data_IF_912113219117
#
_entry.id   IF_912113219117
#
_cell.length_a   1.000
_cell.length_b   1.000
_cell.length_c   1.000
_cell.angle_alpha   90.00
_cell.angle_beta   90.00
_cell.angle_gamma   90.00
#
_symmetry.space_group_name_H-M   'P 1'
#
loop_
_entity.id
_entity.type
_entity.pdbx_description
1 polymer ?
#
# COMPACT_ATOMS: atom_id res chain seq x y z
N UNK A 1 -19.99 25.47 -0.20
CA UNK A 1 -19.81 24.02 0.49
C UNK A 1 -19.21 22.74 -0.27
N UNK A 2 -20.25 22.71 -1.36
CA UNK A 2 -19.29 21.44 -2.49
C UNK A 2 -17.79 21.52 -2.60
N UNK A 3 -17.17 23.03 -2.91
CA UNK A 3 -15.57 22.99 -2.73
C UNK A 3 -15.19 22.50 -1.62
N UNK A 4 -15.43 22.22 0.10
CA UNK A 4 -15.40 22.22 1.02
C UNK A 4 -15.26 20.37 1.06
N UNK A 5 -16.66 19.76 0.60
CA UNK A 5 -16.78 18.71 0.30
C UNK A 5 -15.86 17.71 -0.32
N UNK A 6 -15.18 18.26 -1.60
CA UNK A 6 -14.09 17.82 -2.30
C UNK A 6 -12.79 17.91 -1.52
N UNK A 7 -12.44 19.03 -1.29
CA UNK A 7 -11.50 19.21 -0.23
C UNK A 7 -11.14 18.34 0.66
N UNK A 8 -12.53 17.85 1.33
CA UNK A 8 -12.59 16.84 2.56
C UNK A 8 -12.23 15.84 1.59
N UNK A 9 -12.63 14.63 0.74
CA UNK A 9 -12.44 13.58 0.43
C UNK A 9 -11.13 13.55 -0.01
N UNK A 10 -10.24 14.83 -0.73
CA UNK A 10 -8.68 14.67 -1.12
C UNK A 10 -8.22 14.59 -0.04
N UNK A 11 -8.43 15.28 0.84
CA UNK A 11 -7.52 15.08 2.59
C UNK A 11 -7.51 13.85 3.34
N UNK A 12 -8.82 13.00 3.45
CA UNK A 12 -8.98 11.52 3.67
C UNK A 12 -8.13 10.95 2.56
N UNK A 13 -8.19 10.93 1.35
CA UNK A 13 -7.47 10.57 0.72
C UNK A 13 -5.73 10.27 0.60
N UNK A 14 -5.62 11.94 0.45
CA UNK A 14 -3.91 12.27 0.94
C UNK A 14 -3.73 11.22 2.47
N UNK A 15 -4.48 11.43 3.33
CA UNK A 15 -4.28 10.64 4.83
C UNK A 15 -3.78 9.53 4.68
N UNK A 16 -4.97 8.50 4.40
CA UNK A 16 -5.06 7.41 3.85
C UNK A 16 -3.63 6.75 3.03
N UNK A 17 -3.69 7.07 2.18
CA UNK A 17 -2.22 7.42 1.49
C UNK A 17 -0.45 7.04 2.63
N UNK A 18 -0.75 8.23 2.71
CA UNK A 18 0.49 8.84 4.05
C UNK A 18 0.60 7.95 5.01
N UNK A 19 -0.93 7.71 5.74
CA UNK A 19 -0.91 6.59 6.73
C UNK A 19 -0.39 4.49 6.37
N UNK A 20 -1.07 4.26 4.79
CA UNK A 20 -0.06 3.26 3.82
C UNK A 20 1.15 2.98 4.20
N UNK A 21 1.62 4.10 3.50
CA UNK A 21 3.07 4.20 2.91
C UNK A 21 4.30 4.57 4.14
N UNK A 22 3.82 4.70 5.54
CA UNK A 22 4.44 5.23 6.92
C UNK A 22 3.75 4.22 7.27
N UNK A 23 3.39 3.03 6.85
CA UNK A 23 2.11 2.38 8.12
C UNK A 23 2.50 3.03 9.47
N UNK A 24 1.19 4.28 9.68
CA UNK A 24 1.03 4.82 10.72
C UNK A 24 -0.15 5.47 10.76
N UNK A 25 -0.84 5.95 12.02
CA UNK A 25 -2.38 6.52 12.34
C UNK A 25 -3.13 5.49 12.04
N UNK A 26 -4.46 5.95 12.09
CA UNK A 26 -4.92 5.36 11.44
C UNK A 26 -5.16 4.32 10.75
N UNK A 27 -4.36 4.03 9.69
CA UNK A 27 -4.20 2.91 9.47
C UNK A 27 -3.43 1.47 9.88
N UNK A 28 -2.25 2.43 10.68
CA UNK A 28 -1.73 1.37 11.46
C UNK A 28 -2.82 0.77 12.62
N UNK A 29 -3.62 1.66 12.72
CA UNK A 29 -4.30 0.86 14.10
C UNK A 29 -5.42 0.17 13.49
N UNK A 30 -6.17 0.20 12.63
CA UNK A 30 -7.06 -0.76 11.78
C UNK A 30 -6.14 -2.08 11.51
N UNK A 31 -5.06 -1.93 10.46
CA UNK A 31 -4.45 -3.22 10.47
C UNK A 31 -3.94 -3.97 11.39
N UNK A 32 -2.93 -3.55 12.51
CA UNK A 32 -3.05 -4.21 13.66
C UNK A 32 -4.05 -4.60 14.71
N UNK A 33 -5.40 -3.93 14.38
CA UNK A 33 -6.55 -4.73 14.82
C UNK A 33 -7.16 -6.26 14.04
N UNK A 34 -7.22 -5.68 13.00
CA UNK A 34 -7.76 -6.85 11.52
C UNK A 34 -6.22 -8.17 11.83
N UNK A 35 -5.02 -7.81 11.57
CA UNK A 35 -4.45 -8.93 12.25
C UNK A 35 -4.77 -9.49 13.68
N UNK A 36 -5.01 -8.72 14.41
CA UNK A 36 -5.55 -9.38 15.65
C UNK A 36 -6.71 -10.06 15.52
N UNK A 37 -7.60 -9.63 15.09
CA UNK A 37 -9.29 -10.31 14.87
C UNK A 37 -9.15 -11.57 13.71
N UNK A 38 -8.32 -11.87 12.91
CA UNK A 38 -8.62 -12.38 11.18
C UNK A 38 -7.14 -13.27 11.55
N UNK A 39 -6.03 -12.82 12.18
CA UNK A 39 -4.82 -13.42 12.00
C UNK A 39 -4.07 -12.27 10.56
N UNK A 40 -4.86 -11.69 9.66
CA UNK A 40 -4.41 -11.07 8.57
C UNK A 40 -4.89 -9.68 8.28
N UNK A 41 -4.80 -8.57 7.61
CA UNK A 41 -4.96 -7.77 7.48
C UNK A 41 -5.18 -7.77 5.65
N UNK A 42 -5.84 -6.87 5.07
CA UNK A 42 -6.07 -6.50 3.72
C UNK A 42 -5.39 -5.31 3.27
N UNK A 43 -4.45 -5.08 2.62
CA UNK A 43 -4.29 -3.39 2.82
C UNK A 43 -4.84 -2.62 2.31
N UNK A 44 -5.57 -2.86 1.19
CA UNK A 44 -6.74 -2.25 0.35
C UNK A 44 -7.79 -1.73 0.87
N UNK A 45 -8.61 -3.01 1.67
CA UNK A 45 -9.31 -2.70 2.46
C UNK A 45 -9.29 -1.97 3.82
N UNK A 46 -8.17 -2.20 4.47
CA UNK A 46 -7.84 -1.38 5.48
C UNK A 46 -7.91 -0.22 4.98
N UNK A 47 -7.46 0.99 3.88
CA UNK A 47 -7.42 1.83 3.34
C UNK A 47 -8.82 2.16 3.22
N UNK A 48 -9.50 1.76 2.18
CA UNK A 48 -11.21 1.57 1.40
C UNK A 48 -11.27 2.18 2.41
N UNK A 49 -12.01 1.05 3.76
CA UNK A 49 -13.25 0.65 4.26
C UNK A 49 -13.51 2.27 5.11
N UNK A 50 -12.15 2.72 6.33
CA UNK A 50 -12.25 3.79 7.06
C UNK A 50 -12.18 5.11 6.01
N UNK A 51 -11.44 5.08 4.59
CA UNK A 51 -11.55 6.31 4.47
C UNK A 51 -12.77 6.39 3.45
N UNK A 52 -13.73 5.62 3.13
CA UNK A 52 -15.35 5.38 2.83
C UNK A 52 -15.60 6.22 4.41
N UNK A 53 -15.96 5.57 5.56
CA UNK A 53 -16.50 5.61 6.28
C UNK A 53 -16.33 7.35 7.04
N UNK A 54 -14.62 7.82 6.77
CA UNK A 54 -14.50 9.57 7.08
C UNK A 54 -15.35 10.48 5.82
N UNK A 55 -15.25 9.51 4.51
CA UNK A 55 -15.50 10.33 3.33
C UNK A 55 -17.11 10.20 3.58
N UNK A 56 -17.49 9.59 4.24
CA UNK A 56 -18.98 9.39 4.11
C UNK A 56 -19.86 10.12 4.58
N UNK A 57 -19.56 11.53 5.53
CA UNK A 57 -20.54 12.43 5.39
C UNK A 57 -20.24 13.55 4.02
N UNK A 58 -19.70 13.79 3.80
CA UNK A 58 -19.12 14.49 2.16
C UNK A 58 -19.50 13.94 1.12
N UNK A 59 -19.55 12.41 0.85
CA UNK A 59 -20.06 12.10 -0.06
C UNK A 59 -21.48 11.61 0.36
N UNK A 60 -22.69 11.78 1.41
CA UNK A 60 -23.89 11.66 1.42
C UNK A 60 -24.03 12.66 0.61
N UNK A 61 -23.53 13.97 1.36
CA UNK A 61 -24.06 15.69 1.18
C UNK A 61 -24.08 15.54 0.55
N UNK A 62 -23.05 15.21 -0.87
CA UNK A 62 -22.74 15.61 -2.12
C UNK A 62 -23.51 14.75 -2.95
N UNK A 63 -24.27 13.52 -2.68
CA UNK A 63 -25.00 12.21 -2.97
C UNK A 63 -26.49 13.39 -2.98
N UNK A 64 -26.98 13.28 -1.61
CA UNK A 64 -28.39 14.27 -0.94
C UNK A 64 -28.69 15.32 -1.92
N UNK A 65 -27.38 16.33 -2.19
CA UNK A 65 -27.54 17.19 -2.91
C UNK A 65 -28.06 17.25 -4.23
N UNK A 66 -27.36 16.18 -4.91
CA UNK A 66 -27.10 15.83 -6.40
C UNK A 66 -28.80 14.91 -6.19
N UNK A 67 -29.42 14.69 -5.16
CA UNK A 67 -31.04 14.22 -5.71
C UNK A 67 -32.08 15.21 -5.21
N UNK A 68 -31.47 16.19 -4.02
CA UNK A 68 -32.58 17.49 -4.21
C UNK A 68 -32.58 18.51 -5.24
N UNK A 69 -31.72 18.00 -6.40
CA UNK A 69 -31.19 18.82 -7.62
C UNK A 69 -32.01 18.01 -8.42
N UNK A 70 -32.58 16.89 -8.07
CA UNK A 70 -32.91 15.72 -9.52
C UNK A 70 -34.76 16.37 -8.86
N UNK A 71 -34.64 16.28 -7.31
CA UNK A 71 -36.30 16.02 -7.09
C UNK A 71 -36.75 17.85 -7.19
N UNK A 72 -35.89 19.08 -7.56
CA UNK A 72 -36.46 20.05 -7.58
C UNK A 72 -37.16 20.95 -6.18
N UNK A 73 -36.66 20.38 -5.06
CA UNK A 73 -37.12 20.43 -3.96
C UNK A 73 -36.39 21.99 -3.38
N UNK A 74 -35.16 22.16 -3.57
CA UNK A 74 -34.27 23.73 -3.09
C UNK A 74 -34.78 24.65 -4.09
N UNK A 75 -34.68 25.60 -4.21
CA UNK A 75 -35.51 26.81 -5.34
C UNK A 75 -34.01 27.24 -5.96
N UNK A 76 -34.05 28.02 -6.47
CA UNK A 76 -33.61 28.70 -7.74
C UNK A 76 -31.88 28.71 -7.78
N UNK A 77 -31.66 28.04 -6.99
CA UNK A 77 -30.08 27.34 -7.36
C UNK A 77 -30.20 26.88 -9.47
N UNK A 78 -29.13 27.11 -9.66
CA UNK A 78 -28.82 26.28 -11.06
C UNK A 78 -28.37 24.99 -11.18
N UNK A 79 -29.37 24.00 -11.23
CA UNK A 79 -29.23 22.56 -10.77
C UNK A 79 -28.52 22.05 -12.03
N UNK A 80 -28.53 22.44 -12.78
CA UNK A 80 -27.75 22.24 -14.03
C UNK A 80 -26.71 22.86 -14.47
N UNK A 81 -25.73 24.21 -13.33
CA UNK A 81 -24.88 24.59 -12.95
C UNK A 81 -23.94 23.43 -12.46
N UNK A 82 -24.70 23.29 -11.17
CA UNK A 82 -24.25 22.57 -9.99
C UNK A 82 -23.53 21.19 -10.66
N UNK A 83 -24.50 20.46 -11.11
CA UNK A 83 -24.54 19.07 -12.26
C UNK A 83 -23.35 19.19 -12.81
N UNK A 84 -23.14 20.20 -13.69
CA UNK A 84 -22.23 20.27 -15.07
C UNK A 84 -20.77 20.37 -13.94
N UNK A 85 -20.73 21.08 -13.16
CA UNK A 85 -19.61 21.70 -12.14
C UNK A 85 -19.23 20.07 -11.65
N UNK A 86 -19.89 19.34 -10.93
CA UNK A 86 -19.16 18.20 -10.36
C UNK A 86 -19.16 17.24 -11.83
N UNK A 87 -19.80 17.03 -12.59
CA UNK A 87 -19.23 16.12 -13.72
C UNK A 87 -17.87 17.14 -14.13
N UNK A 88 -17.42 17.83 -14.07
CA UNK A 88 -16.15 19.17 -14.74
C UNK A 88 -15.03 18.01 -13.60
N UNK A 89 -15.05 18.38 -12.75
CA UNK A 89 -14.64 17.92 -11.11
C UNK A 89 -14.23 16.45 -11.28
N UNK A 90 -15.08 15.41 -11.86
CA UNK A 90 -15.04 14.00 -12.02
C UNK A 90 -14.07 14.29 -12.90
N UNK A 91 -14.70 14.42 -14.24
CA UNK A 91 -13.69 14.34 -15.43
C UNK A 91 -12.47 14.92 -15.36
N UNK A 92 -12.01 15.97 -14.48
CA UNK A 92 -10.75 16.37 -14.01
C UNK A 92 -9.81 15.64 -13.16
N UNK A 93 -10.86 15.22 -12.18
CA UNK A 93 -9.76 13.62 -11.38
C UNK A 93 -10.05 12.34 -12.34
N UNK A 94 -10.62 12.13 -13.12
CA UNK A 94 -10.65 10.92 -13.62
C UNK A 94 -9.13 11.09 -14.72
N UNK A 95 -8.97 11.94 -15.61
CA UNK A 95 -7.02 11.67 -15.83
C UNK A 95 -5.96 11.85 -15.15
N UNK A 96 -6.62 12.10 -14.10
CA UNK A 96 -5.40 12.34 -12.82
C UNK A 96 -5.33 11.05 -11.81
N UNK A 97 -6.24 10.08 -11.87
CA UNK A 97 -6.31 8.80 -11.41
C UNK A 97 -5.56 7.85 -12.35
N UNK A 98 -6.00 8.23 -13.60
CA UNK A 98 -5.29 7.14 -15.05
C UNK A 98 -3.39 7.81 -15.01
N UNK A 99 -3.40 8.88 -14.83
CA UNK A 99 -2.46 9.15 -14.68
C UNK A 99 -1.25 8.48 -13.60
N UNK A 100 -2.14 9.00 -12.48
CA UNK A 100 -1.32 7.84 -11.51
C UNK A 100 -1.40 6.34 -11.34
N UNK A 101 -2.08 5.72 -12.65
CA UNK A 101 -2.08 4.39 -12.20
C UNK A 101 -1.20 3.96 -13.40
N UNK A 102 -1.15 4.52 -14.28
CA UNK A 102 -0.02 4.78 -15.49
C UNK A 102 1.29 4.82 -14.98
N UNK A 103 1.32 6.14 -14.14
CA UNK A 103 2.70 6.38 -13.43
C UNK A 103 2.84 5.34 -12.49
N UNK A 104 2.35 5.04 -11.40
CA UNK A 104 2.90 3.50 -10.91
C UNK A 104 3.20 2.23 -12.19
N UNK A 105 2.59 1.74 -12.68
CA UNK A 105 2.64 0.65 -13.71
C UNK A 105 3.85 1.07 -14.08
N UNK A 106 4.12 2.16 -15.11
CA UNK A 106 5.53 2.65 -15.58
C UNK A 106 6.70 2.63 -14.63
N UNK A 107 6.63 2.76 -13.50
CA UNK A 107 7.70 2.78 -12.48
C UNK A 107 7.93 1.25 -12.44
N UNK A 108 6.59 0.65 -12.02
CA UNK A 108 7.09 -0.79 -12.12
C UNK A 108 8.02 -1.42 -12.86
N UNK A 109 7.98 -1.22 -14.33
CA UNK A 109 8.78 -1.18 -15.13
C UNK A 109 10.48 -0.73 -15.36
N UNK A 110 10.76 -0.25 -14.64
CA UNK A 110 11.92 0.81 -14.14
C UNK A 110 12.63 -0.13 -12.85
N UNK A 111 11.72 -0.93 -12.08
CA UNK A 111 12.39 -1.26 -11.00
C UNK A 111 13.63 -2.22 -11.75
N UNK A 112 14.23 -2.43 -10.51
CA UNK A 112 15.52 -3.76 -10.96
C UNK A 112 14.75 -5.08 -10.99
N UNK A 113 15.47 -5.68 -12.19
CA UNK A 113 14.48 -7.14 -12.06
C UNK A 113 16.15 -8.05 -11.58
N UNK A 114 15.82 -9.33 -11.92
CA UNK A 114 16.31 -10.44 -11.49
C UNK A 114 17.39 -10.98 -12.35
N UNK A 115 17.53 -10.27 -13.47
CA UNK A 115 17.93 -11.08 -14.53
C UNK A 115 19.68 -10.68 -14.50
N UNK A 116 20.22 -10.29 -13.79
CA UNK A 116 21.44 -10.06 -13.41
C UNK A 116 22.67 -10.92 -13.00
N UNK A 117 23.92 -10.65 -12.98
CA UNK A 117 24.55 -11.29 -12.20
C UNK A 117 24.36 -10.49 -10.63
N UNK A 118 24.21 -11.33 -9.51
CA UNK A 118 24.06 -10.33 -7.98
C UNK A 118 25.26 -9.95 -7.84
N UNK A 119 25.58 -8.55 -7.33
CA UNK A 119 26.51 -8.11 -6.72
C UNK A 119 26.44 -8.50 -4.97
N UNK A 120 27.98 -8.91 -4.97
CA UNK A 120 28.00 -9.86 -3.78
C UNK A 120 28.38 -8.47 -2.89
N UNK A 121 27.51 -8.60 -1.73
CA UNK A 121 27.52 -7.82 -0.41
C UNK A 121 28.44 -8.30 1.09
N UNK A 122 29.73 -8.23 0.86
CA UNK A 122 29.58 -8.07 2.22
C UNK A 122 29.41 -7.49 3.45
N UNK A 123 28.65 -7.73 4.59
CA UNK A 123 27.94 -6.65 5.32
C UNK A 123 29.30 -6.32 6.41
N UNK A 124 30.62 -7.16 6.64
CA UNK A 124 31.37 -6.92 7.43
C UNK A 124 32.44 -5.76 7.16
N UNK A 125 32.49 -5.76 5.40
CA UNK A 125 33.32 -5.11 4.91
C UNK A 125 32.09 -3.51 4.29
N UNK A 126 31.55 -3.71 4.03
CA UNK A 126 30.52 -2.25 3.81
C UNK A 126 30.47 -1.53 5.49
N UNK A 127 30.36 -2.13 6.60
CA UNK A 127 30.27 -0.84 7.77
C UNK A 127 28.87 -0.63 7.39
N UNK A 128 29.00 0.91 7.67
CA UNK A 128 28.16 1.81 7.38
C UNK A 128 27.97 2.39 6.06
N UNK A 129 28.34 2.07 5.70
CA UNK A 129 28.29 2.21 3.70
C UNK A 129 26.65 2.32 3.32
N UNK A 130 26.13 3.05 2.13
CA UNK A 130 25.17 2.39 1.71
C UNK A 130 25.26 1.28 0.74
N UNK A 131 24.15 0.42 1.02
CA UNK A 131 24.41 -0.44 0.08
C UNK A 131 24.00 -0.36 -1.34
N UNK A 132 24.49 -1.17 -2.44
CA UNK A 132 23.29 -1.29 -3.58
C UNK A 132 22.50 -1.94 -3.37
N UNK A 133 21.53 -1.10 -4.17
CA UNK A 133 20.25 -1.62 -4.02
C UNK A 133 20.21 -2.70 -5.22
N UNK A 134 18.87 -3.63 -5.32
CA UNK A 134 18.26 -4.31 -6.59
C UNK A 134 19.27 -5.91 -6.24
N UNK A 135 19.50 -6.30 -7.08
CA UNK A 135 20.02 -8.26 -6.78
C UNK A 135 21.29 -8.20 -6.53
N UNK A 136 21.34 -7.99 -5.24
CA UNK A 136 22.52 -8.35 -4.56
C UNK A 136 22.16 -10.11 -3.92
N UNK A 137 23.89 -10.41 -3.71
CA UNK A 137 24.14 -11.39 -2.81
C UNK A 137 24.79 -10.94 -1.44
N UNK A 138 23.75 -11.12 0.07
CA UNK A 138 24.80 -10.75 1.06
C UNK A 138 24.97 -11.91 1.47
N UNK A 139 26.22 -11.33 2.27
CA UNK A 139 27.23 -12.56 2.93
C UNK A 139 27.57 -11.80 4.56
N UNK A 140 27.28 -12.81 5.26
CA UNK A 140 27.18 -12.66 6.74
C UNK A 140 27.07 -13.31 7.59
N UNK A 141 26.71 -13.25 8.92
CA UNK A 141 25.77 -14.57 9.68
C UNK A 141 24.61 -13.93 9.65
N UNK A 142 23.78 -15.54 9.61
CA UNK A 142 22.49 -15.09 10.33
C UNK A 142 22.08 -15.09 11.91
N UNK A 143 21.13 -14.50 12.22
CA UNK A 143 20.97 -14.30 13.64
C UNK A 143 19.08 -15.09 13.87
N UNK A 144 19.17 -16.32 13.97
CA UNK A 144 17.86 -16.47 14.21
C UNK A 144 17.32 -15.96 15.17
N UNK A 145 18.15 -16.41 16.48
CA UNK A 145 17.84 -15.88 17.61
C UNK A 145 16.86 -14.44 17.66
N UNK A 146 17.12 -13.47 16.81
CA UNK A 146 16.49 -12.60 16.37
C UNK A 146 15.18 -12.84 15.28
N UNK A 147 15.23 -13.76 14.48
CA UNK A 147 14.64 -13.60 13.67
C UNK A 147 12.80 -13.39 14.27
N UNK A 148 12.17 -12.80 13.48
CA UNK A 148 10.39 -12.51 13.28
C UNK A 148 9.60 -13.07 12.31
N UNK A 149 8.34 -13.77 12.20
CA UNK A 149 7.73 -14.09 11.57
C UNK A 149 6.79 -13.58 11.23
N UNK A 150 6.11 -13.44 10.20
CA UNK A 150 4.39 -13.04 9.79
C UNK A 150 3.70 -14.36 9.40
N UNK A 151 2.70 -14.64 10.20
CA UNK A 151 1.69 -15.72 9.63
C UNK A 151 0.52 -15.05 9.22
N UNK A 152 0.34 -15.26 8.22
CA UNK A 152 -0.78 -14.66 7.48
C UNK A 152 -1.62 -16.05 7.44
N UNK A 153 -2.91 -16.12 7.85
CA UNK A 153 -3.76 -16.80 7.69
C UNK A 153 -4.99 -16.69 6.58
N UNK A 154 -4.81 -17.56 5.34
CA UNK A 154 -6.00 -17.94 4.37
C UNK A 154 -7.06 -19.08 4.85
N UNK A 155 -7.82 -18.65 3.84
CA UNK A 155 -9.11 -19.70 3.77
C UNK A 155 -8.69 -20.71 3.72
N UNK A 156 -7.81 -21.26 2.88
CA UNK A 156 -7.11 -22.33 2.10
C UNK A 156 -5.61 -22.79 2.12
N UNK A 157 -4.87 -21.89 2.13
CA UNK A 157 -3.09 -21.95 2.59
C UNK A 157 -2.69 -20.76 3.66
N UNK A 158 -2.19 -20.94 4.30
CA UNK A 158 -1.32 -20.57 5.38
C UNK A 158 0.06 -19.65 4.89
N UNK A 159 0.32 -18.78 4.72
CA UNK A 159 1.58 -17.69 4.16
C UNK A 159 2.40 -17.30 5.58
N UNK A 160 3.80 -18.39 5.68
CA UNK A 160 4.21 -17.84 7.06
C UNK A 160 5.65 -16.97 6.13
N UNK A 161 6.01 -15.59 6.77
CA UNK A 161 7.25 -14.62 6.27
C UNK A 161 7.85 -14.88 7.14
N UNK A 162 9.13 -15.14 7.04
CA UNK A 162 10.29 -14.97 7.94
C UNK A 162 11.17 -13.66 7.51
N UNK A 163 11.07 -12.86 8.67
CA UNK A 163 12.52 -11.86 8.11
C UNK A 163 13.98 -12.40 9.59
N UNK A 164 14.71 -12.19 8.80
CA UNK A 164 15.89 -12.94 9.60
C UNK A 164 17.35 -11.78 9.29
N UNK A 165 17.48 -11.20 10.87
CA UNK A 165 18.40 -10.29 10.73
C UNK A 165 19.89 -11.21 10.26
N UNK A 166 20.79 -10.32 9.31
CA UNK A 166 22.35 -10.74 9.09
C UNK A 166 23.13 -10.07 9.11
N UNK A 167 23.94 -10.38 10.27
CA UNK A 167 24.73 -9.38 10.82
C UNK A 167 26.32 -9.50 10.60
N UNK A 168 27.26 -8.56 10.82
CA UNK A 168 28.90 -8.79 10.19
C UNK A 168 29.22 -9.99 10.86
N UNK A 169 29.79 -10.91 10.25
CA UNK A 169 30.66 -11.85 10.52
C UNK A 169 31.66 -11.58 11.20
N UNK A 170 31.81 -11.46 12.45
CA UNK A 170 32.85 -11.50 13.47
C UNK A 170 33.68 -12.57 13.54
N UNK A 171 34.84 -12.20 14.09
CA UNK A 171 36.34 -13.45 14.63
C UNK A 171 35.63 -14.49 15.14
N UNK A 172 34.85 -14.73 15.95
CA UNK A 172 34.26 -15.30 17.32
C UNK A 172 33.23 -16.07 16.83
N UNK A 173 32.64 -15.56 15.62
CA UNK A 173 30.98 -15.64 15.48
C UNK A 173 30.16 -15.89 16.10
N UNK A 174 30.28 -14.73 16.92
CA UNK A 174 29.05 -14.14 17.76
C UNK A 174 28.59 -13.02 17.52
N UNK A 175 27.33 -13.13 17.31
CA UNK A 175 26.25 -12.02 17.51
C UNK A 175 26.15 -10.96 18.59
N UNK A 176 26.65 -9.83 17.81
CA UNK A 176 26.49 -8.88 19.45
C UNK A 176 24.79 -8.42 19.40
N UNK A 177 24.28 -8.55 20.48
CA UNK A 177 22.72 -8.24 20.76
C UNK A 177 22.38 -7.15 20.34
N UNK A 178 23.71 -5.93 21.05
CA UNK A 178 22.93 -4.77 21.04
C UNK A 178 22.99 -3.85 19.91
N UNK A 179 23.90 -4.80 18.69
CA UNK A 179 23.77 -3.77 17.72
C UNK A 179 22.67 -3.65 16.95
N UNK A 180 22.43 -2.25 16.49
CA UNK A 180 21.33 -2.09 15.33
C UNK A 180 21.26 -3.08 14.39
N UNK A 181 20.04 -3.99 14.20
CA UNK A 181 19.52 -4.60 12.77
C UNK A 181 19.75 -3.87 11.54
N UNK A 182 20.33 -4.50 10.69
CA UNK A 182 20.44 -2.92 8.94
C UNK A 182 20.11 -4.13 8.49
N UNK A 183 20.48 -5.06 7.97
CA UNK A 183 20.08 -5.86 6.84
C UNK A 183 18.79 -7.29 7.31
N UNK A 184 18.36 -7.52 6.60
CA UNK A 184 17.28 -8.64 6.85
C UNK A 184 16.93 -9.68 5.69
N UNK A 185 16.67 -10.84 5.55
CA UNK A 185 16.54 -11.72 4.83
C UNK A 185 14.91 -11.93 5.02
N UNK A 186 14.20 -11.88 3.56
CA UNK A 186 12.68 -12.59 3.59
C UNK A 186 12.60 -13.92 3.28
N UNK A 187 11.99 -14.81 4.33
CA UNK A 187 11.58 -16.17 3.73
C UNK A 187 10.22 -16.70 3.84
N UNK A 188 9.92 -16.98 2.97
CA UNK A 188 8.20 -17.36 2.54
C UNK A 188 8.38 -18.44 2.34
N UNK A 189 7.55 -19.40 3.46
CA UNK A 189 7.30 -20.67 3.56
C UNK A 189 5.93 -20.94 3.41
N UNK A 190 5.64 -21.61 2.16
CA UNK A 190 3.74 -21.31 1.91
C UNK A 190 3.73 -23.28 2.76
N UNK A 191 2.96 -23.28 3.64
CA UNK A 191 2.77 -24.08 4.23
C UNK A 191 1.20 -24.79 3.52
N UNK A 192 1.15 -25.95 3.18
CA UNK A 192 -0.12 -26.70 2.66
C UNK A 192 -0.60 -27.55 3.80
N UNK A 193 -1.84 -27.22 4.04
CA UNK A 193 -2.61 -28.29 4.60
C UNK A 193 -2.14 -29.75 5.25
N UNK A 194 -0.94 -29.57 5.87
CA UNK A 194 -0.59 -31.47 5.98
C UNK A 194 0.75 -31.55 5.60
N UNK A 195 1.71 -30.87 5.18
CA UNK A 195 2.77 -30.60 5.55
C UNK A 195 3.83 -30.38 6.77
N UNK A 196 4.51 -31.12 6.54
CA UNK A 196 5.50 -31.13 7.96
C UNK A 196 6.54 -29.96 7.56
N UNK A 197 6.61 -28.63 8.44
CA UNK A 197 7.75 -27.64 8.18
C UNK A 197 8.79 -28.69 8.14
N UNK A 198 9.71 -28.17 6.81
CA UNK A 198 11.21 -28.45 6.18
C UNK A 198 11.65 -27.53 6.70
N UNK A 199 12.19 -27.29 7.76
CA UNK A 199 13.18 -25.89 7.99
C UNK A 199 14.17 -26.44 7.34
N UNK A 200 13.75 -25.45 5.97
CA UNK A 200 15.32 -25.35 5.26
C UNK A 200 16.27 -24.63 5.84
N UNK A 201 17.15 -25.61 6.23
CA UNK A 201 18.44 -24.90 7.09
C UNK A 201 18.92 -23.31 6.69
N UNK A 202 19.40 -22.79 7.30
CA UNK A 202 20.12 -21.50 7.05
C UNK A 202 21.65 -21.92 6.88
N UNK A 203 21.84 -21.56 5.48
CA UNK A 203 22.75 -22.54 5.03
C UNK A 203 23.30 -21.24 4.17
N UNK A 204 23.99 -20.81 3.82
CA UNK A 204 24.99 -20.11 2.59
C UNK A 204 24.72 -18.88 2.46
N UNK A 205 25.49 -17.69 1.33
CA UNK A 205 25.48 -16.51 0.87
C UNK A 205 23.79 -16.47 0.39
N UNK A 206 23.21 -15.37 0.85
CA UNK A 206 21.93 -15.38 0.05
C UNK A 206 21.58 -14.34 -0.93
N UNK A 207 21.04 -14.78 -2.18
CA UNK A 207 20.89 -13.60 -2.75
C UNK A 207 19.19 -13.56 -3.58
N UNK A 208 19.01 -12.13 -3.84
CA UNK A 208 17.74 -11.56 -3.78
C UNK A 208 17.97 -10.21 -3.77
N UNK A 209 16.95 -9.77 -3.80
CA UNK A 209 16.56 -8.11 -4.06
C UNK A 209 16.53 -7.07 -2.86
N UNK A 210 17.75 -6.49 -2.33
CA UNK A 210 17.72 -5.65 -1.67
C UNK A 210 17.05 -4.54 -1.73
N UNK A 211 15.59 -4.11 -0.85
CA UNK A 211 14.89 -2.80 -0.69
C UNK A 211 15.40 -2.14 0.83
N UNK A 212 15.60 -0.77 0.56
CA UNK A 212 15.31 -0.13 1.26
C UNK A 212 14.10 0.06 2.65
N UNK A 213 14.68 -0.09 3.53
CA UNK A 213 12.84 -0.03 4.19
C UNK A 213 12.21 -0.61 4.07
N UNK A 214 12.32 -1.54 3.34
CA UNK A 214 11.69 -2.87 2.66
C UNK A 214 10.83 -3.67 3.86
N UNK A 215 11.02 -3.30 5.15
CA UNK A 215 10.32 -4.43 6.07
C UNK A 215 8.20 -4.06 6.18
N UNK A 216 7.70 -5.32 6.26
CA UNK A 216 6.31 -4.54 6.88
C UNK A 216 6.00 -3.89 8.17
N UNK A 217 5.33 -2.43 7.86
CA UNK A 217 5.30 -2.11 8.86
C UNK A 217 4.29 -2.67 10.54
N UNK A 218 4.25 -4.01 10.41
CA UNK A 218 3.71 -4.80 11.08
C UNK A 218 5.21 -5.26 12.17
N UNK A 219 6.22 -5.68 11.43
CA UNK A 219 7.23 -6.23 11.88
C UNK A 219 8.43 -5.32 12.45
N UNK A 220 8.13 -3.59 11.92
CA UNK A 220 8.46 -3.10 12.67
C UNK A 220 8.58 -2.77 14.37
N UNK A 221 7.22 -2.82 14.31
CA UNK A 221 6.23 -3.11 15.91
C UNK A 221 6.61 -4.28 16.91
N UNK A 222 6.56 -5.17 15.72
CA UNK A 222 7.28 -6.14 16.76
C UNK A 222 8.78 -6.61 17.19
N UNK A 223 9.38 -6.27 16.24
CA UNK A 223 10.75 -5.96 16.44
C UNK A 223 10.80 -4.61 17.84
N UNK A 224 10.54 -3.85 17.89
CA UNK A 224 10.55 -3.19 18.73
C UNK A 224 10.26 -3.56 20.62
N UNK A 225 9.05 -4.18 19.98
CA UNK A 225 8.46 -5.05 21.48
C UNK A 225 9.01 -6.44 21.84
N UNK A 226 10.14 -6.87 20.77
CA UNK A 226 11.22 -8.08 21.20
C UNK A 226 12.53 -7.34 21.75
N UNK A 227 12.34 -5.78 22.03
CA UNK A 227 13.48 -4.98 22.26
C UNK A 227 15.31 -5.25 20.60
N UNK A 228 14.57 -5.70 19.92
CA UNK A 228 15.73 -5.42 18.92
C UNK A 228 15.11 -4.51 18.23
N UNK A 229 16.33 -3.63 18.07
CA UNK A 229 16.35 -1.87 17.57
C UNK A 229 16.88 -2.20 16.30
N UNK A 230 16.45 -1.68 15.06
CA UNK A 230 16.36 -1.66 13.68
C UNK A 230 17.40 -0.41 13.26
N UNK A 231 18.20 -0.46 12.46
CA UNK A 231 19.12 0.37 11.67
C UNK A 231 17.83 1.54 10.68
N UNK A 232 17.66 2.74 10.76
CA UNK A 232 17.49 3.38 9.51
C UNK A 232 18.79 4.45 8.86
N UNK A 233 18.59 3.71 7.69
CA UNK A 233 17.41 2.98 7.07
C UNK A 233 18.15 1.50 7.44
N UNK A 234 16.97 0.65 6.96
CA UNK A 234 16.72 -0.84 7.09
C UNK A 234 16.96 -1.06 6.01
N UNK A 235 17.91 -2.24 5.22
CA UNK A 235 17.36 -3.16 4.22
C UNK A 235 16.60 -4.78 4.33
N UNK A 236 15.87 -4.88 3.44
CA UNK A 236 15.29 -5.94 3.17
C UNK A 236 15.93 -6.88 2.08
N UNK A 237 16.16 -8.32 1.93
CA UNK A 237 16.81 -9.00 0.81
C UNK A 237 15.25 -10.04 0.66
N UNK A 238 14.73 -9.15 -0.32
CA UNK A 238 13.38 -10.27 -0.71
C UNK A 238 13.65 -11.02 -1.79
N UNK A 239 12.82 -12.43 -1.96
CA UNK A 239 13.11 -13.12 -2.88
C UNK A 239 12.82 -13.55 -4.31
N UNK A 240 11.96 -12.07 -4.66
CA UNK A 240 11.98 -11.82 -5.81
C UNK A 240 12.06 -10.35 -6.12
N UNK A 241 11.88 -10.44 -7.61
CA UNK A 241 11.89 -8.61 -7.87
C UNK A 241 10.45 -8.19 -8.70
N UNK A 242 9.10 -9.52 -8.28
CA UNK A 242 7.96 -9.36 -8.07
C UNK A 242 7.54 -8.85 -7.09
N UNK A 243 7.85 -9.38 -6.00
CA UNK A 243 7.50 -8.36 -4.47
C UNK A 243 7.74 -7.20 -4.32
N UNK A 244 8.65 -6.69 -4.88
CA UNK A 244 9.47 -4.81 -4.91
C UNK A 244 7.99 -4.59 -5.70
N UNK A 245 7.60 -5.37 -6.50
CA UNK A 245 6.70 -4.82 -7.80
C UNK A 245 4.95 -4.40 -7.08
N UNK A 246 5.01 -5.02 -6.31
CA UNK A 246 3.50 -5.95 -6.07
C UNK A 246 2.68 -4.24 -5.55
N UNK A 247 3.54 -3.22 -4.37
CA UNK A 247 2.56 -2.38 -4.11
C UNK A 247 2.29 -1.12 -4.84
N UNK A 248 3.28 -1.39 -6.57
CA UNK A 248 2.92 -0.84 -7.32
C UNK A 248 1.54 -0.91 -8.41
N UNK A 249 1.90 -2.32 -8.28
CA UNK A 249 0.34 -2.99 -8.91
C UNK A 249 -0.89 -2.53 -8.49
N UNK A 250 -0.56 -2.48 -6.92
CA UNK A 250 -1.80 -2.00 -6.34
C UNK A 250 -2.27 -0.68 -6.25
N UNK A 251 -1.02 0.02 -6.58
CA UNK A 251 -1.60 1.61 -6.61
C UNK A 251 -2.01 1.79 -7.91
N UNK A 252 -1.54 0.88 -9.55
CA UNK A 252 -2.26 1.02 -10.36
C UNK A 252 -3.42 0.39 -10.39
N UNK A 253 -3.92 -0.32 -10.12
CA UNK A 253 -4.82 -1.11 -10.13
C UNK A 253 -6.34 -0.46 -9.18
N UNK A 254 -6.04 0.42 -7.97
CA UNK A 254 -6.77 1.33 -7.64
C UNK A 254 -7.57 2.60 -8.34
N UNK A 255 -5.90 3.04 -8.69
CA UNK A 255 -5.96 4.90 -9.49
C UNK A 255 -7.17 4.32 -10.46
N UNK A 256 -6.43 2.97 -11.44
CA UNK A 256 -7.07 2.48 -12.74
C UNK A 256 -8.44 2.63 -12.34
N UNK A 257 -8.99 1.74 -11.62
CA UNK A 257 -10.37 1.59 -11.19
C UNK A 257 -11.21 2.81 -10.78
N UNK A 258 -10.72 3.49 -9.72
CA UNK A 258 -11.17 4.84 -9.46
C UNK A 258 -11.61 5.87 -10.71
N UNK A 259 -10.23 5.83 -11.92
CA UNK A 259 -10.54 6.89 -13.23
C UNK A 259 -11.77 6.10 -13.76
N UNK A 260 -11.35 4.89 -13.94
CA UNK A 260 -13.51 4.57 -14.51
C UNK A 260 -14.02 4.43 -14.03
N UNK A 261 -14.54 4.18 -12.56
CA UNK A 261 -15.56 4.33 -11.96
C UNK A 261 -16.08 6.46 -12.41
N UNK A 262 -15.14 7.42 -12.13
CA UNK A 262 -15.02 8.28 -12.22
C UNK A 262 -15.71 8.94 -13.79
N UNK A 263 -14.96 7.89 -14.69
CA UNK A 263 -15.46 8.27 -16.61
C UNK A 263 -16.73 8.05 -16.27
N UNK A 264 -17.42 6.84 -15.90
CA UNK A 264 -18.83 6.16 -15.79
C UNK A 264 -19.50 7.19 -15.26
N UNK A 265 -19.70 8.06 -14.01
CA UNK A 265 -20.57 8.47 -13.22
C UNK A 265 -20.32 10.07 -13.55
N UNK A 266 -19.49 10.46 -14.52
CA UNK A 266 -19.06 11.83 -15.26
C UNK A 266 -20.56 12.04 -16.13
N UNK A 267 -20.21 11.54 -17.26
CA UNK A 267 -21.30 11.35 -18.10
C UNK A 267 -22.77 11.09 -17.94
N UNK A 268 -22.66 10.27 -16.61
CA UNK A 268 -24.22 10.26 -16.04
C UNK A 268 -24.85 11.57 -15.76
N UNK A 269 -24.22 12.24 -14.65
CA UNK A 269 -24.08 13.54 -14.24
C UNK A 269 -24.48 14.73 -15.26
N UNK A 270 -23.90 14.73 -16.21
CA UNK A 270 -23.84 15.36 -17.79
C UNK A 270 -25.53 14.96 -18.41
N UNK A 271 -25.81 13.88 -18.36
CA UNK A 271 -26.56 13.48 -18.94
C UNK A 271 -28.08 13.31 -18.33
N UNK A 272 -27.65 13.44 -16.74
CA UNK A 272 -29.07 13.75 -15.96
C UNK A 272 -29.33 15.40 -16.08
N UNK A 273 -28.19 16.04 -15.98
CA UNK A 273 -28.50 17.53 -15.95
C UNK A 273 -29.03 17.98 -17.62
N UNK A 274 -29.11 17.72 -18.49
CA UNK A 274 -29.69 17.72 -19.85
C UNK A 274 -31.00 17.16 -19.96
N UNK A 275 -31.31 15.99 -19.32
CA UNK A 275 -32.56 16.15 -18.73
C UNK A 275 -33.48 16.78 -17.88
N UNK A 276 -32.93 16.87 -16.96
CA UNK A 276 -33.58 18.32 -16.27
C UNK A 276 -33.74 19.32 -16.76
N UNK A 277 -32.37 19.85 -17.70
CA UNK A 277 -32.77 21.47 -18.68
C UNK A 277 -33.84 20.82 -19.54
N UNK A 278 -34.49 19.58 -20.28
CA UNK A 278 -35.28 19.69 -21.13
C UNK A 278 -36.85 19.86 -20.35
N UNK A 279 -36.73 19.30 -19.32
CA UNK A 279 -38.24 18.70 -18.36
C UNK A 279 -38.61 20.41 -17.85
N UNK A 280 -37.76 21.31 -17.26
CA UNK A 280 -37.80 22.65 -17.09
C UNK A 280 -37.99 23.66 -18.35
N UNK A 281 -37.86 23.73 -19.53
CA UNK A 281 -37.93 23.86 -20.89
C UNK A 281 -39.44 23.53 -21.62
N UNK A 282 -40.05 22.69 -20.65
CA UNK A 282 -41.21 22.29 -21.43
C UNK A 282 -42.15 22.93 -20.66
N UNK A 283 -42.09 23.09 -19.03
CA UNK A 283 -42.52 23.90 -18.10
C UNK A 283 -43.18 25.27 -18.10
N UNK A 284 -42.57 25.64 -19.10
CA UNK A 284 -42.78 27.37 -19.28
C UNK A 284 -43.59 27.56 -20.48
N UNK A 285 -43.69 26.48 -21.23
CA UNK A 285 -44.98 26.83 -22.35
C UNK A 285 -46.10 26.25 -21.86
#
# INVERSE_FOLDING_TARGET
MTALCWLWVAAVAAYMIWGWTHYSGLFKWLAEWQTAQFGKYYPAMTAMIPGFLIAGPALSWLGKQSRAMIAGQDGPFDLVANARRNARIALMLAPLCAVIAVGAYLLSTRLPDDSGVPTRVDIAALGDAVPPLGHVTLIGTIDTDRATGLTEKGKAQTEESFYVPVMPRTADGKVDATTPVRFLIERETHLYAGEAQTQQGFIGDQSGMLVENGLPGELLGIYARNGVTLAEPHYVLVSSAEDVATPYYVVAALGGFFAIILLIIAPLMVMSARKMARQQGQAIQ
#
